data_IF_430291252998
#
_entry.id   IF_430291252998
#
_cell.length_a   1.000
_cell.length_b   1.000
_cell.length_c   1.000
_cell.angle_alpha   90.00
_cell.angle_beta   90.00
_cell.angle_gamma   90.00
#
_symmetry.space_group_name_H-M   'P 1'
#
loop_
_entity.id
_entity.type
_entity.pdbx_description
1 polymer ?
#
# COMPACT_ATOMS: atom_id res chain seq x y z
N UNK A 1 36.29 61.05 12.53
CA UNK A 1 36.61 60.66 11.33
C UNK A 1 38.33 60.37 10.88
N UNK A 2 38.90 58.91 11.41
CA UNK A 2 38.05 58.03 10.08
C UNK A 2 38.51 56.80 11.38
N UNK A 3 37.92 55.61 11.53
CA UNK A 3 38.16 54.24 11.76
C UNK A 3 36.85 53.17 11.40
N UNK A 4 36.20 53.69 10.25
CA UNK A 4 35.07 52.60 10.59
C UNK A 4 35.11 52.13 8.81
N UNK A 5 36.11 51.81 7.99
CA UNK A 5 35.22 51.28 6.80
C UNK A 5 36.45 50.30 6.41
N UNK A 6 36.82 49.08 7.17
CA UNK A 6 37.50 47.71 6.30
C UNK A 6 36.75 46.31 7.20
N UNK A 7 35.85 46.15 7.51
CA UNK A 7 34.98 45.13 7.90
C UNK A 7 33.56 44.94 7.17
N UNK A 8 33.43 44.36 6.24
CA UNK A 8 32.37 44.44 5.15
C UNK A 8 32.69 43.71 3.55
N UNK A 9 33.47 43.15 3.47
CA UNK A 9 34.04 41.82 2.88
C UNK A 9 34.13 40.40 2.71
N UNK A 10 33.81 40.18 4.54
CA UNK A 10 33.79 38.77 5.25
C UNK A 10 32.04 38.31 5.15
N UNK A 11 31.45 37.51 4.74
CA UNK A 11 30.08 36.70 5.08
C UNK A 11 28.84 37.16 4.07
N UNK A 12 29.05 37.07 2.70
CA UNK A 12 28.17 36.58 2.11
C UNK A 12 28.88 35.50 1.10
N UNK A 13 29.03 34.38 1.65
CA UNK A 13 28.74 32.97 0.64
C UNK A 13 27.86 32.48 1.11
N UNK A 14 26.45 32.57 0.83
CA UNK A 14 25.32 31.54 1.25
C UNK A 14 25.82 30.64 0.19
N UNK A 15 26.41 29.55 0.18
CA UNK A 15 26.72 28.29 -0.05
C UNK A 15 25.50 27.55 0.29
N UNK A 16 24.65 27.09 -1.30
CA UNK A 16 23.16 26.87 -0.75
C UNK A 16 23.53 25.25 -0.07
N UNK A 17 22.92 24.91 0.43
CA UNK A 17 22.68 23.87 1.60
C UNK A 17 22.20 22.86 0.48
N UNK A 18 23.02 22.23 -0.73
CA UNK A 18 22.91 21.54 -1.64
C UNK A 18 22.47 19.75 -0.82
N UNK A 19 20.76 19.82 -0.88
CA UNK A 19 20.33 18.70 -0.04
C UNK A 19 20.90 17.46 -1.03
N UNK A 20 21.50 16.96 -0.18
CA UNK A 20 22.08 15.39 -0.60
C UNK A 20 21.11 14.67 -1.15
N UNK A 21 21.13 13.86 -2.49
CA UNK A 21 20.21 12.98 -3.18
C UNK A 21 19.75 12.04 -2.29
N UNK A 22 18.24 11.66 -2.47
CA UNK A 22 17.93 10.89 -1.72
C UNK A 22 17.76 9.37 -2.72
N UNK A 23 18.17 8.30 -1.58
CA UNK A 23 18.03 6.68 -2.57
C UNK A 23 16.62 6.79 -3.84
N UNK A 24 17.22 6.48 -4.81
CA UNK A 24 15.97 6.13 -5.67
C UNK A 24 15.12 4.71 -5.47
N UNK A 25 14.13 4.64 -5.61
CA UNK A 25 13.04 3.88 -6.07
C UNK A 25 13.23 2.66 -6.68
N UNK A 26 13.13 1.42 -6.21
CA UNK A 26 13.56 0.01 -7.21
C UNK A 26 12.70 -1.49 -6.51
N UNK A 27 12.17 -2.13 -7.07
CA UNK A 27 11.80 -3.06 -6.98
C UNK A 27 12.59 -4.36 -6.98
N UNK A 28 14.12 -3.93 -8.20
CA UNK A 28 15.16 -5.09 -8.31
C UNK A 28 16.13 -4.53 -8.72
N UNK A 29 17.51 -5.39 -8.55
CA UNK A 29 18.67 -4.76 -8.70
C UNK A 29 18.55 -4.15 -10.08
N UNK A 30 17.34 -4.71 -11.29
CA UNK A 30 17.71 -3.71 -12.91
C UNK A 30 17.43 -2.49 -12.57
N UNK A 31 16.78 -2.34 -11.13
CA UNK A 31 15.87 -0.81 -11.68
C UNK A 31 17.11 0.42 -10.94
N UNK A 32 17.92 -0.54 -10.63
CA UNK A 32 19.22 0.68 -10.34
C UNK A 32 20.53 0.48 -11.26
N UNK A 33 21.46 1.04 -10.78
CA UNK A 33 22.55 1.42 -11.57
C UNK A 33 23.23 0.27 -11.64
N UNK A 34 23.46 -0.25 -13.26
CA UNK A 34 24.14 -1.84 -13.85
C UNK A 34 25.43 -1.56 -13.47
N UNK A 35 25.80 -2.10 -12.05
CA UNK A 35 27.08 -3.10 -11.60
C UNK A 35 27.66 -1.84 -10.38
N UNK A 36 26.94 -0.81 -10.09
CA UNK A 36 27.23 -0.13 -9.47
C UNK A 36 26.11 0.44 -8.18
N UNK A 37 25.17 -0.25 -7.78
CA UNK A 37 24.13 0.27 -7.08
C UNK A 37 23.23 -1.66 -6.83
N UNK A 38 23.27 -1.62 -5.75
CA UNK A 38 21.80 -2.82 -5.57
C UNK A 38 20.20 -2.41 -5.26
N UNK A 39 19.64 -3.10 -5.31
CA UNK A 39 18.08 -2.70 -4.67
C UNK A 39 17.72 -2.96 -3.59
N UNK A 40 17.91 -2.46 -2.33
CA UNK A 40 17.40 -2.63 -0.89
C UNK A 40 16.42 -1.92 -0.39
N UNK A 41 15.49 -2.90 -0.16
CA UNK A 41 14.43 -2.59 0.63
C UNK A 41 13.89 -1.66 -0.08
N UNK A 42 13.45 -2.19 -1.18
CA UNK A 42 13.02 -0.92 -2.39
C UNK A 42 13.61 0.65 -2.46
N UNK A 43 14.63 0.67 -2.62
CA UNK A 43 15.79 1.93 -2.73
C UNK A 43 17.67 1.31 -3.19
N UNK A 44 17.54 2.52 -4.25
CA UNK A 44 18.87 1.87 -4.92
C UNK A 44 20.24 2.02 -3.76
N UNK A 45 21.18 1.38 -3.65
CA UNK A 45 21.84 1.61 -2.56
C UNK A 45 23.59 1.78 -3.14
N UNK A 46 24.39 2.27 -3.75
CA UNK A 46 25.50 2.12 -4.40
C UNK A 46 26.28 1.54 -3.33
N UNK A 47 27.04 0.05 -4.34
CA UNK A 47 27.68 -0.93 -3.23
C UNK A 47 29.13 -0.65 -2.92
N UNK A 48 30.20 0.30 -3.56
CA UNK A 48 31.12 0.66 -3.16
C UNK A 48 31.42 1.84 -1.92
N UNK A 49 31.73 1.16 -0.77
CA UNK A 49 31.58 1.57 0.52
C UNK A 49 31.70 3.59 0.15
N UNK A 50 32.63 3.83 -0.27
CA UNK A 50 33.12 5.21 -0.57
C UNK A 50 32.03 6.13 -1.92
N UNK A 51 30.97 5.38 -2.86
CA UNK A 51 30.07 5.74 -3.32
C UNK A 51 28.87 5.98 -2.62
N UNK A 52 28.32 7.26 -3.45
CA UNK A 52 27.87 7.96 -2.76
C UNK A 52 26.50 8.35 -4.00
N UNK A 53 25.24 8.63 -4.08
CA UNK A 53 24.30 8.73 -4.94
C UNK A 53 22.50 8.52 -4.80
N UNK A 54 21.85 8.99 -5.33
CA UNK A 54 20.31 8.07 -5.94
C UNK A 54 20.64 6.72 -5.87
N UNK A 55 21.53 5.64 -6.36
CA UNK A 55 21.80 4.48 -6.56
C UNK A 55 21.08 4.27 -7.69
N UNK A 56 20.59 5.10 -8.81
CA UNK A 56 19.60 4.56 -9.84
C UNK A 56 20.21 5.72 -11.38
N UNK A 57 20.97 6.37 -10.57
CA UNK A 57 21.31 7.59 -12.28
C UNK A 57 22.66 8.08 -11.63
N UNK A 58 22.85 7.75 -10.40
CA UNK A 58 24.47 8.40 -9.99
C UNK A 58 24.55 7.72 -9.08
N UNK A 59 26.16 7.15 -9.14
CA UNK A 59 27.12 6.59 -7.68
C UNK A 59 28.77 7.09 -8.14
N UNK A 60 29.16 8.22 -7.74
CA UNK A 60 30.07 8.89 -7.46
C UNK A 60 30.88 8.57 -6.07
N UNK A 61 32.37 7.89 -6.51
CA UNK A 61 33.31 8.00 -5.81
C UNK A 61 33.39 8.80 -4.79
N UNK A 62 33.45 9.08 -3.55
CA UNK A 62 33.75 9.89 -2.43
C UNK A 62 34.91 9.58 -1.85
N UNK A 63 35.44 10.00 -0.79
CA UNK A 63 36.85 9.42 0.28
C UNK A 63 36.57 9.55 1.37
N UNK A 64 36.85 8.49 2.03
CA UNK A 64 37.00 8.15 3.37
C UNK A 64 37.35 10.06 3.92
N UNK A 65 36.06 10.27 5.07
CA UNK A 65 36.99 11.42 5.56
C UNK A 65 38.02 11.00 6.50
N UNK A 66 39.03 12.27 6.39
CA UNK A 66 39.66 12.03 7.20
C UNK A 66 39.71 12.77 9.09
N UNK A 67 40.23 11.52 9.88
CA UNK A 67 39.81 12.02 11.22
C UNK A 67 40.88 13.24 11.71
N UNK A 68 40.12 14.43 11.10
CA UNK A 68 40.94 15.51 11.87
C UNK A 68 40.73 16.01 13.24
N UNK A 69 41.22 15.82 13.92
CA UNK A 69 40.92 16.00 15.13
C UNK A 69 39.84 15.41 16.25
N UNK A 70 39.83 14.04 15.88
CA UNK A 70 38.60 13.19 16.77
C UNK A 70 37.35 13.78 16.57
N UNK A 71 36.83 14.67 15.54
CA UNK A 71 35.50 14.90 15.03
C UNK A 71 35.49 14.18 14.08
N UNK A 72 34.41 13.13 14.19
CA UNK A 72 33.46 12.28 13.03
C UNK A 72 32.39 12.69 13.31
N UNK A 73 31.61 13.74 12.01
CA UNK A 73 30.53 14.44 11.51
C UNK A 73 29.44 12.96 11.45
N UNK A 74 29.35 11.66 11.52
CA UNK A 74 28.44 10.73 12.09
C UNK A 74 28.50 10.59 13.36
N UNK A 75 29.18 11.11 14.48
CA UNK A 75 28.27 11.46 15.58
C UNK A 75 27.58 12.36 16.35
N UNK A 76 26.80 12.13 16.68
CA UNK A 76 25.57 12.74 18.13
C UNK A 76 25.96 12.93 19.16
N UNK A 77 26.01 13.44 19.58
CA UNK A 77 26.17 13.68 21.08
C UNK A 77 27.24 12.99 21.85
N UNK A 78 28.69 12.74 20.72
CA UNK A 78 29.86 11.59 21.57
C UNK A 78 29.88 9.89 20.70
N UNK A 79 28.52 9.92 20.75
CA UNK A 79 28.19 8.27 20.07
C UNK A 79 28.28 8.21 18.29
N UNK A 80 28.44 7.41 17.93
CA UNK A 80 28.98 7.13 17.18
C UNK A 80 27.81 6.26 16.64
N UNK A 81 27.36 6.93 15.16
CA UNK A 81 25.94 6.07 14.80
C UNK A 81 26.13 5.00 14.51
N UNK A 82 25.97 3.74 14.80
CA UNK A 82 26.18 1.84 14.67
C UNK A 82 26.11 1.60 13.15
N UNK A 83 27.05 1.27 12.93
CA UNK A 83 27.16 0.94 11.41
C UNK A 83 27.24 1.82 10.43
N UNK A 84 27.72 2.83 10.85
CA UNK A 84 27.92 4.00 9.91
C UNK A 84 29.67 4.40 9.59
N UNK A 85 29.93 4.70 8.70
CA UNK A 85 31.28 5.57 8.23
C UNK A 85 31.07 7.24 7.67
N UNK A 86 31.89 7.99 7.70
CA UNK A 86 32.15 9.15 7.40
C UNK A 86 32.88 9.22 5.59
N UNK A 87 32.08 9.84 4.45
CA UNK A 87 32.61 9.98 3.31
C UNK A 87 32.41 11.33 3.18
N UNK A 88 33.28 12.13 2.45
CA UNK A 88 33.51 13.25 1.91
C UNK A 88 33.83 13.30 0.23
N UNK A 89 32.90 14.30 -0.52
CA UNK A 89 33.31 14.54 -1.44
C UNK A 89 34.50 15.51 -1.62
N UNK A 90 35.36 15.52 -2.57
CA UNK A 90 36.90 15.79 -3.14
C UNK A 90 36.73 17.51 -3.67
N UNK A 91 35.64 17.37 -4.44
CA UNK A 91 35.72 18.89 -5.28
C UNK A 91 34.72 19.81 -4.40
N UNK A 92 33.39 19.12 -3.46
CA UNK A 92 32.87 20.05 -3.06
C UNK A 92 33.07 20.42 -1.82
N UNK A 93 33.48 19.34 -0.95
CA UNK A 93 34.03 19.14 0.35
C UNK A 93 32.95 18.80 1.21
N UNK A 94 31.82 18.84 0.46
CA UNK A 94 30.55 17.97 1.20
C UNK A 94 30.50 16.63 1.55
N UNK A 95 30.28 16.88 3.19
CA UNK A 95 30.16 15.35 3.98
C UNK A 95 29.15 14.56 4.35
N UNK A 96 29.11 13.56 4.25
CA UNK A 96 27.31 12.89 4.40
C UNK A 96 28.14 11.43 5.33
N UNK A 97 27.48 10.99 6.24
CA UNK A 97 27.67 9.43 6.60
C UNK A 97 27.01 8.50 5.93
N UNK A 98 27.32 6.97 5.89
CA UNK A 98 26.90 6.35 4.95
C UNK A 98 26.85 5.00 5.90
N UNK A 99 25.99 4.14 5.91
CA UNK A 99 25.70 2.75 6.21
C UNK A 99 27.05 1.93 5.75
N UNK A 100 27.63 0.84 6.89
CA UNK A 100 28.36 -0.07 6.51
C UNK A 100 27.67 -1.31 5.96
N UNK A 101 28.54 -1.94 5.14
CA UNK A 101 28.08 -2.99 4.34
C UNK A 101 27.43 -4.30 5.21
N UNK A 102 26.61 -4.50 4.69
CA UNK A 102 25.10 -5.43 5.28
C UNK A 102 23.90 -4.33 5.74
N UNK A 103 24.06 -3.31 6.04
CA UNK A 103 23.57 -2.24 6.59
C UNK A 103 22.36 -0.96 5.62
N UNK A 104 21.60 -0.47 6.00
CA UNK A 104 20.65 0.40 4.78
C UNK A 104 19.80 1.73 5.61
N UNK A 105 20.06 2.23 5.05
CA UNK A 105 19.14 3.48 5.71
C UNK A 105 20.16 5.04 5.61
N UNK A 106 19.63 5.66 6.36
CA UNK A 106 20.29 7.11 6.99
C UNK A 106 20.88 7.59 8.17
N UNK A 107 22.19 7.86 8.40
CA UNK A 107 22.57 7.70 9.66
C UNK A 107 21.32 8.68 10.75
N UNK A 108 21.67 9.84 10.19
CA UNK A 108 20.90 10.66 11.06
C UNK A 108 19.97 10.23 11.62
N UNK A 109 18.64 9.97 10.95
CA UNK A 109 17.27 9.38 11.54
C UNK A 109 16.87 8.83 10.22
N UNK A 110 16.08 7.34 9.78
CA UNK A 110 16.16 6.49 10.57
C UNK A 110 18.07 5.78 10.84
N UNK A 111 18.32 5.33 12.17
CA UNK A 111 19.89 4.85 11.90
C UNK A 111 19.90 3.84 11.04
N UNK A 112 20.77 3.41 10.66
CA UNK A 112 21.30 1.84 9.62
C UNK A 112 21.21 0.86 10.70
N UNK A 113 19.79 0.33 9.71
CA UNK A 113 19.53 -0.80 10.28
C UNK A 113 20.12 -1.95 9.05
N UNK A 114 20.11 -3.33 10.11
CA UNK A 114 20.72 -4.47 9.73
C UNK A 114 19.89 -4.75 8.48
N UNK A 115 20.33 -5.18 6.87
CA UNK A 115 19.83 -5.89 5.96
C UNK A 115 19.51 -7.39 6.44
N UNK A 116 19.46 -7.59 7.84
CA UNK A 116 19.37 -8.91 7.81
C UNK A 116 18.12 -9.45 7.64
N UNK A 117 17.68 -10.66 6.94
CA UNK A 117 16.55 -11.68 6.51
C UNK A 117 15.06 -11.03 7.15
N UNK A 118 14.09 -12.03 6.94
CA UNK A 118 13.16 -11.99 7.60
C UNK A 118 13.24 -12.05 9.55
N UNK A 119 12.64 -11.29 10.06
CA UNK A 119 11.98 -11.35 11.46
C UNK A 119 11.22 -13.12 11.51
N UNK A 120 11.36 -13.87 12.39
CA UNK A 120 10.82 -15.25 12.78
C UNK A 120 9.22 -15.49 12.14
N UNK A 121 8.94 -13.97 11.63
CA UNK A 121 7.43 -14.02 11.59
C UNK A 121 7.30 -13.50 10.08
N UNK A 122 8.39 -13.47 9.38
CA UNK A 122 8.81 -13.75 7.72
C UNK A 122 8.79 -11.92 7.46
N UNK A 123 8.42 -10.99 8.70
CA UNK A 123 8.65 -9.58 8.45
C UNK A 123 9.94 -9.02 8.27
N UNK A 124 10.06 -8.07 6.61
CA UNK A 124 10.92 -7.44 6.57
C UNK A 124 11.34 -6.15 7.49
N UNK A 125 12.74 -5.78 7.53
CA UNK A 125 12.94 -4.49 8.45
C UNK A 125 12.77 -3.20 7.20
N UNK A 126 12.28 -2.25 8.14
CA UNK A 126 11.95 -0.67 7.05
C UNK A 126 12.54 0.35 8.24
N UNK A 127 12.27 1.81 7.43
CA UNK A 127 12.39 2.60 8.22
C UNK A 127 11.72 3.78 7.51
N UNK A 128 10.89 3.49 6.88
CA UNK A 128 9.75 4.43 6.38
C UNK A 128 8.40 3.76 5.24
N UNK A 129 7.49 3.87 5.19
CA UNK A 129 6.67 3.21 3.97
C UNK A 129 6.93 2.94 2.90
N UNK A 130 8.20 4.23 2.41
CA UNK A 130 8.64 3.72 0.63
C UNK A 130 9.11 2.11 0.50
N UNK A 131 9.94 1.94 1.88
CA UNK A 131 10.81 0.89 2.43
C UNK A 131 9.46 -0.99 2.06
N UNK A 132 8.36 -0.49 2.33
CA UNK A 132 7.35 -1.39 2.05
C UNK A 132 6.78 -1.71 1.15
N UNK A 133 6.25 -2.84 0.62
CA UNK A 133 4.99 -2.88 -0.30
C UNK A 133 3.59 -2.04 -0.08
N UNK A 134 3.36 -1.47 -1.35
CA UNK A 134 2.08 -0.66 -1.45
C UNK A 134 0.49 -0.53 -0.44
N UNK A 135 0.88 -2.68 -0.73
CA UNK A 135 -0.26 -2.92 0.61
C UNK A 135 0.15 -2.84 2.12
N UNK A 136 1.45 -2.05 2.57
CA UNK A 136 1.86 -2.38 3.93
C UNK A 136 2.62 -1.17 4.79
N UNK A 137 2.52 -0.53 5.65
CA UNK A 137 3.17 0.42 6.53
C UNK A 137 4.41 -0.38 6.93
N UNK A 138 5.36 0.84 7.05
CA UNK A 138 6.49 1.00 8.34
C UNK A 138 6.11 1.25 9.29
N UNK A 139 6.00 -0.01 10.44
CA UNK A 139 5.88 0.43 12.18
C UNK A 139 6.64 -0.60 12.94
N UNK A 140 7.03 0.21 13.53
CA UNK A 140 8.19 -0.17 14.54
C UNK A 140 8.80 -0.85 13.83
N UNK A 141 9.80 -0.55 12.86
CA UNK A 141 10.76 -0.63 12.18
C UNK A 141 10.52 -2.11 11.03
N UNK A 142 9.24 -2.69 11.21
CA UNK A 142 8.76 -3.65 10.57
C UNK A 142 7.65 -3.39 9.33
N UNK A 143 7.84 -3.85 8.54
CA UNK A 143 6.62 -3.64 7.19
C UNK A 143 5.43 -4.53 7.67
N UNK A 144 4.12 -3.96 8.07
CA UNK A 144 2.81 -4.82 8.14
C UNK A 144 1.74 -4.46 7.56
N UNK A 145 1.08 -5.17 6.71
CA UNK A 145 -0.08 -4.96 6.39
C UNK A 145 -0.79 -4.32 6.58
N UNK A 146 -1.34 -3.24 5.90
CA UNK A 146 -2.18 -2.01 5.69
C UNK A 146 -3.76 -2.05 6.53
N UNK A 147 -4.14 -1.76 7.31
CA UNK A 147 -5.45 -1.63 7.18
C UNK A 147 -5.92 -2.78 7.86
N UNK A 148 -6.95 -3.80 7.06
CA UNK A 148 -7.89 -5.07 7.60
C UNK A 148 -7.02 -5.79 6.60
N UNK A 149 -5.62 -5.57 5.69
CA UNK A 149 -4.85 -6.62 5.16
C UNK A 149 -4.46 -7.90 5.82
N UNK A 150 -4.11 -8.78 5.47
CA UNK A 150 -3.01 -10.20 6.46
C UNK A 150 -2.14 -10.74 5.82
N UNK A 151 -1.14 -10.82 6.33
CA UNK A 151 0.21 -11.31 6.06
C UNK A 151 1.31 -11.05 6.87
N UNK A 152 2.50 -11.03 6.36
CA UNK A 152 3.59 -11.10 6.60
C UNK A 152 4.48 -9.00 6.46
N UNK A 153 3.08 -8.45 6.22
CA UNK A 153 3.50 -7.12 5.52
C UNK A 153 4.83 -6.85 3.95
N UNK A 154 5.16 -8.26 3.72
CA UNK A 154 5.77 -8.27 2.58
C UNK A 154 4.51 -9.07 1.25
N UNK A 155 4.14 -9.92 1.73
CA UNK A 155 3.06 -10.60 1.08
C UNK A 155 1.33 -10.40 1.59
N UNK A 156 0.90 -9.30 1.46
CA UNK A 156 -0.40 -9.08 1.60
C UNK A 156 -1.84 -9.16 1.19
N UNK A 157 -2.38 -10.30 1.51
CA UNK A 157 -3.98 -10.44 0.91
C UNK A 157 -5.15 -10.07 1.97
N UNK A 158 -6.08 -10.28 0.75
CA UNK A 158 -7.41 -9.84 2.10
C UNK A 158 -7.84 -10.67 2.80
N UNK A 159 -8.29 -9.94 3.88
CA UNK A 159 -8.92 -10.76 4.66
C UNK A 159 -10.33 -11.36 4.59
N UNK A 160 -10.33 -12.72 4.72
CA UNK A 160 -11.85 -12.96 5.12
C UNK A 160 -13.26 -11.86 5.04
N UNK A 161 -14.48 -11.82 4.40
CA UNK A 161 -15.66 -11.35 4.57
C UNK A 161 -15.51 -10.64 6.44
N UNK A 162 -15.50 -9.30 6.74
CA UNK A 162 -15.94 -9.03 8.33
C UNK A 162 -17.29 -9.43 8.93
N UNK A 163 -17.43 -10.06 9.60
CA UNK A 163 -18.98 -10.48 10.33
C UNK A 163 -19.74 -9.06 10.68
N UNK A 164 -21.02 -9.42 10.85
CA UNK A 164 -21.60 -8.45 10.99
C UNK A 164 -23.30 -9.00 11.81
N UNK A 165 -23.68 -8.68 12.85
CA UNK A 165 -24.91 -8.40 13.48
C UNK A 165 -26.09 -7.49 13.11
N UNK A 166 -25.28 -6.55 13.27
CA UNK A 166 -25.70 -4.74 12.79
C UNK A 166 -24.67 -3.80 12.20
N UNK A 167 -25.43 -2.76 11.94
CA UNK A 167 -24.44 -2.12 10.80
C UNK A 167 -22.89 -0.71 12.07
N UNK A 168 -23.24 -0.84 13.24
CA UNK A 168 -22.39 -0.38 13.85
C UNK A 168 -21.12 -0.76 13.50
N UNK A 169 -20.94 -1.81 13.45
CA UNK A 169 -19.62 -3.13 13.18
C UNK A 169 -19.00 -2.44 11.59
N UNK A 170 -19.72 -2.27 10.80
CA UNK A 170 -19.06 -2.44 10.06
C UNK A 170 -18.82 -0.10 9.29
N UNK A 171 -17.66 0.08 10.11
CA UNK A 171 -17.98 1.75 9.91
C UNK A 171 -18.33 2.30 8.41
N UNK A 172 -17.66 1.97 7.82
CA UNK A 172 -17.63 2.67 6.48
C UNK A 172 -18.49 1.94 5.67
N UNK A 173 -19.36 0.86 5.77
CA UNK A 173 -19.64 0.04 4.82
C UNK A 173 -21.13 -0.24 5.40
N UNK A 174 -22.12 -1.02 5.02
CA UNK A 174 -23.25 -1.45 5.77
C UNK A 174 -22.99 -2.73 5.94
N UNK A 175 -23.76 -3.68 6.94
CA UNK A 175 -24.22 -4.69 7.15
C UNK A 175 -25.45 -5.26 6.13
N UNK A 176 -25.03 -6.57 4.79
CA UNK A 176 -25.60 -7.10 4.05
C UNK A 176 -25.15 -8.44 3.94
N UNK A 177 -26.06 -9.43 4.12
CA UNK A 177 -26.15 -10.99 4.48
C UNK A 177 -24.83 -11.04 5.36
N UNK A 178 -25.24 -11.09 6.82
CA UNK A 178 -24.65 -10.84 8.01
C UNK A 178 -22.90 -10.77 7.89
N UNK A 179 -22.33 -9.42 6.68
CA UNK A 179 -20.97 -9.33 6.64
C UNK A 179 -21.40 -8.47 6.09
N UNK A 180 -19.97 -7.30 6.69
CA UNK A 180 -19.97 -6.06 6.45
C UNK A 180 -19.19 -5.65 4.53
N UNK A 181 -20.48 -4.96 3.76
CA UNK A 181 -20.05 -4.59 1.94
C UNK A 181 -19.93 -3.01 2.74
N UNK A 182 -18.36 -2.86 1.40
CA UNK A 182 -18.53 -1.38 1.54
C UNK A 182 -19.23 -1.30 0.27
N UNK A 183 -20.08 -0.10 0.46
CA UNK A 183 -21.10 0.43 -0.60
C UNK A 183 -20.78 1.06 -1.65
N UNK A 184 -21.05 1.03 -2.79
CA UNK A 184 -20.66 1.75 -3.99
C UNK A 184 -19.99 0.96 -4.81
N UNK A 185 -20.53 1.44 -6.45
CA UNK A 185 -19.84 0.42 -7.26
C UNK A 185 -18.17 0.39 -7.56
N UNK A 186 -17.37 0.95 -7.68
CA UNK A 186 -15.97 0.97 -7.41
C UNK A 186 -15.60 1.09 -5.76
N UNK A 187 -15.57 0.21 -5.04
CA UNK A 187 -14.94 0.09 -3.94
C UNK A 187 -14.83 -1.14 -3.16
N UNK A 188 -13.46 -1.18 -2.48
CA UNK A 188 -13.07 -2.51 -2.17
C UNK A 188 -12.79 -2.51 -0.52
N UNK A 189 -12.35 -3.22 -0.05
CA UNK A 189 -12.18 -3.42 1.19
C UNK A 189 -13.64 -4.70 2.12
N UNK A 190 -13.27 -4.41 3.62
CA UNK A 190 -14.07 -5.46 4.52
C UNK A 190 -15.30 -4.80 4.87
N UNK A 191 -15.55 -3.88 4.85
CA UNK A 191 -17.03 -2.65 5.10
C UNK A 191 -16.49 -1.99 6.35
N UNK A 192 -15.53 -2.48 7.06
CA UNK A 192 -14.66 -1.61 8.38
C UNK A 192 -13.70 -0.36 7.58
N UNK A 193 -12.91 -0.69 6.69
CA UNK A 193 -12.49 0.10 5.94
C UNK A 193 -12.88 -0.04 4.17
N UNK A 194 -13.14 1.39 3.88
CA UNK A 194 -13.84 1.05 2.65
C UNK A 194 -12.62 1.94 1.82
N UNK A 195 -11.97 1.45 0.55
CA UNK A 195 -11.58 2.67 -0.95
C UNK A 195 -11.57 2.57 -1.87
N UNK A 196 -11.79 3.70 -2.93
CA UNK A 196 -11.90 3.63 -4.33
C UNK A 196 -10.79 2.34 -4.78
N UNK A 197 -12.06 2.08 -5.69
CA UNK A 197 -10.98 0.59 -6.45
C UNK A 197 -11.28 0.91 -7.94
N UNK A 198 -10.22 0.51 -8.79
CA UNK A 198 -10.70 0.49 -10.35
C UNK A 198 -11.35 -0.41 -10.76
N UNK A 199 -12.00 -0.39 -11.83
CA UNK A 199 -12.43 -1.96 -13.08
C UNK A 199 -11.26 -2.18 -13.58
N UNK A 200 -11.23 -3.45 -13.43
CA UNK A 200 -10.70 -4.20 -14.22
C UNK A 200 -10.06 -3.57 -15.45
N UNK A 201 -9.12 -4.01 -16.60
CA UNK A 201 -8.50 -3.40 -17.92
C UNK A 201 -9.66 -4.66 -18.48
N UNK A 202 -10.52 -3.85 -19.74
CA UNK A 202 -11.29 -4.54 -20.90
C UNK A 202 -10.23 -5.90 -21.11
N UNK A 203 -11.43 -6.94 -21.03
CA UNK A 203 -10.90 -8.05 -21.80
C UNK A 203 -9.97 -9.12 -20.50
N UNK A 204 -9.72 -8.54 -19.33
CA UNK A 204 -9.07 -9.21 -18.01
C UNK A 204 -10.22 -9.60 -16.77
N UNK A 205 -12.11 -9.67 -17.39
CA UNK A 205 -12.68 -9.50 -16.61
C UNK A 205 -13.03 -11.28 -16.22
N UNK A 206 -13.02 -12.09 -15.41
CA UNK A 206 -12.66 -13.12 -15.00
C UNK A 206 -13.82 -13.55 -14.11
N UNK A 207 -14.94 -12.56 -13.90
CA UNK A 207 -16.04 -12.69 -13.10
C UNK A 207 -17.27 -13.68 -13.72
N UNK A 208 -18.05 -14.40 -13.37
CA UNK A 208 -19.12 -14.82 -13.32
C UNK A 208 -20.53 -13.60 -13.50
N UNK A 209 -21.19 -14.12 -13.67
CA UNK A 209 -22.92 -13.09 -13.99
C UNK A 209 -23.03 -12.16 -12.79
N UNK A 210 -23.39 -11.30 -13.33
CA UNK A 210 -23.86 -10.61 -12.28
C UNK A 210 -22.51 -10.22 -10.98
N UNK A 211 -21.81 -10.07 -11.29
CA UNK A 211 -20.52 -9.41 -10.87
C UNK A 211 -19.71 -8.67 -11.76
N UNK A 212 -18.57 -7.62 -10.67
CA UNK A 212 -17.85 -6.48 -11.50
C UNK A 212 -16.51 -7.23 -11.23
N UNK A 213 -15.58 -7.36 -12.09
CA UNK A 213 -14.01 -7.27 -11.45
C UNK A 213 -13.57 -5.62 -11.15
N UNK A 214 -13.08 -5.70 -10.52
CA UNK A 214 -12.17 -4.64 -9.41
C UNK A 214 -10.46 -4.88 -9.26
N UNK A 215 -9.92 -3.86 -9.02
CA UNK A 215 -8.90 -3.27 -8.62
C UNK A 215 -8.78 -3.16 -7.62
N UNK A 216 -8.20 -3.55 -6.55
CA UNK A 216 -7.80 -2.75 -4.93
C UNK A 216 -6.35 -2.39 -5.53
N UNK A 217 -6.63 -0.93 -4.96
CA UNK A 217 -5.23 -0.23 -4.94
C UNK A 217 -3.88 -0.82 -4.18
N UNK A 218 -4.04 -1.11 -2.89
CA UNK A 218 -3.76 -1.99 -2.02
C UNK A 218 -3.18 -2.67 -2.92
N UNK A 219 -3.75 -4.08 -3.53
CA UNK A 219 -3.08 -4.98 -4.08
C UNK A 219 -3.49 -5.19 -5.97
N UNK A 220 -2.62 -4.07 -6.36
CA UNK A 220 -2.79 -3.70 -7.76
C UNK A 220 -2.08 -5.11 -8.39
N UNK A 221 -2.02 -6.32 -8.43
CA UNK A 221 -1.56 -7.15 -8.78
C UNK A 221 -2.32 -8.65 -9.25
N UNK A 222 -4.04 -8.04 -7.84
CA UNK A 222 -5.01 -9.02 -7.44
C UNK A 222 -6.26 -8.56 -8.00
N UNK A 223 -6.58 -9.30 -8.70
CA UNK A 223 -8.19 -8.60 -9.32
C UNK A 223 -9.20 -8.95 -8.20
N UNK A 224 -10.63 -8.81 -8.15
CA UNK A 224 -11.85 -9.48 -7.61
C UNK A 224 -12.89 -9.34 -8.18
N UNK A 225 -13.75 -10.39 -7.80
CA UNK A 225 -15.07 -9.80 -8.13
C UNK A 225 -15.72 -9.79 -7.11
N UNK A 226 -16.90 -8.48 -7.16
CA UNK A 226 -17.56 -7.76 -6.62
C UNK A 226 -19.03 -8.06 -7.20
N UNK A 227 -19.91 -8.46 -6.42
CA UNK A 227 -21.20 -8.76 -6.68
C UNK A 227 -21.80 -7.26 -7.29
N UNK A 228 -22.81 -7.27 -8.77
CA UNK A 228 -23.52 -6.38 -8.54
C UNK A 228 -24.79 -5.89 -7.76
N UNK A 229 -24.89 -4.25 -7.24
CA UNK A 229 -26.18 -4.38 -6.20
C UNK A 229 -27.84 -5.15 -6.61
N UNK A 230 -27.66 -5.53 -5.32
CA UNK A 230 -28.86 -6.97 -5.44
C UNK A 230 -29.08 -8.22 -5.70
N UNK A 231 -27.38 -8.60 -5.75
CA UNK A 231 -26.45 -9.80 -5.59
C UNK A 231 -26.09 -9.95 -4.27
N UNK A 232 -25.68 -11.24 -4.08
CA UNK A 232 -25.31 -11.70 -3.41
C UNK A 232 -24.03 -12.84 -3.12
N UNK A 233 -22.59 -12.46 -2.43
CA UNK A 233 -22.11 -13.89 -3.29
C UNK A 233 -22.08 -14.88 -2.15
N UNK A 234 -22.21 -15.95 -3.08
CA UNK A 234 -22.67 -18.10 -2.58
C UNK A 234 -20.94 -18.03 -1.97
N UNK A 235 -21.55 -18.91 -1.23
CA UNK A 235 -19.84 -19.91 -0.63
C UNK A 235 -19.24 -19.92 -2.18
N UNK A 236 -19.48 -20.51 -2.66
CA UNK A 236 -18.77 -21.11 -4.35
C UNK A 236 -18.34 -19.77 -4.53
N UNK A 237 -18.81 -18.75 -4.46
CA UNK A 237 -18.11 -17.40 -5.13
C UNK A 237 -18.80 -16.96 -6.11
N UNK A 238 -20.52 -17.55 -6.40
CA UNK A 238 -20.99 -17.07 -7.68
C UNK A 238 -21.97 -15.89 -6.45
N UNK A 239 -22.32 -14.85 -8.00
CA UNK A 239 -23.49 -13.95 -7.34
C UNK A 239 -25.18 -14.26 -7.60
N UNK A 240 -25.37 -14.46 -6.09
CA UNK A 240 -26.86 -14.80 -6.69
C UNK A 240 -27.89 -13.57 -6.09
N UNK A 241 -28.74 -13.52 -7.09
CA UNK A 241 -30.11 -13.07 -6.28
C UNK A 241 -30.74 -13.02 -4.67
N UNK A 242 -30.88 -13.76 -4.23
CA UNK A 242 -30.99 -13.98 -2.49
C UNK A 242 -30.02 -15.54 -2.16
N UNK A 243 -29.62 -15.56 -0.76
CA UNK A 243 -28.76 -16.20 -0.31
C UNK A 243 -30.01 -16.87 0.70
N UNK A 244 -30.81 -16.05 1.39
CA UNK A 244 -32.23 -16.46 2.20
C UNK A 244 -32.97 -15.97 1.59
N UNK A 245 -34.42 -15.88 2.06
CA UNK A 245 -35.59 -15.52 1.53
C UNK A 245 -35.89 -14.32 2.30
N UNK A 246 -35.55 -13.78 3.55
CA UNK A 246 -34.71 -12.44 3.50
C UNK A 246 -34.20 -11.38 2.70
N UNK A 247 -33.47 -11.92 1.38
CA UNK A 247 -33.12 -11.57 0.64
C UNK A 247 -33.76 -10.35 -0.09
N UNK A 248 -34.96 -11.47 -0.34
CA UNK A 248 -36.48 -11.27 -1.73
C UNK A 248 -36.95 -10.22 -0.97
N UNK A 249 -36.70 -8.69 -1.41
CA UNK A 249 -37.60 -7.57 -1.10
C UNK A 249 -38.95 -7.54 -2.05
N UNK A 250 -39.22 -8.18 -2.47
CA UNK A 250 -41.27 -8.50 -2.68
C UNK A 250 -41.44 -9.45 -1.93
N UNK A 251 -43.07 -9.04 -1.62
CA UNK A 251 -44.04 -9.44 -0.37
C UNK A 251 -44.36 -10.83 -1.22
N UNK A 252 -44.42 -11.84 -0.79
CA UNK A 252 -44.95 -12.96 -1.14
C UNK A 252 -43.76 -13.83 -2.01
N UNK A 253 -42.97 -13.51 -1.59
CA UNK A 253 -41.61 -14.54 -2.87
C UNK A 253 -40.44 -14.96 -1.50
N UNK A 254 -40.03 -16.26 -2.37
CA UNK A 254 -38.86 -17.16 -1.09
C UNK A 254 -37.36 -17.18 -2.13
N UNK A 255 -36.85 -17.48 -1.29
CA UNK A 255 -34.86 -17.50 -2.35
C UNK A 255 -35.21 -19.40 -2.98
N UNK A 256 -35.00 -19.45 -3.89
CA UNK A 256 -34.95 -20.94 -4.45
C UNK A 256 -33.85 -20.86 -5.51
N UNK A 257 -32.72 -21.45 -4.84
CA UNK A 257 -31.66 -21.92 -5.64
C UNK A 257 -30.93 -20.84 -6.18
N UNK A 258 -30.85 -19.66 -5.44
CA UNK A 258 -30.20 -18.61 -5.53
C UNK A 258 -31.24 -17.19 -6.57
N UNK A 259 -32.41 -17.83 -6.44
CA UNK A 259 -33.15 -16.56 -7.25
C UNK A 259 -34.69 -16.27 -6.70
N UNK A 260 -35.00 -15.14 -6.22
CA UNK A 260 -36.04 -14.64 -5.73
C UNK A 260 -37.21 -15.46 -7.03
N UNK A 261 -37.82 -16.61 -6.10
CA UNK A 261 -38.78 -16.62 -7.13
C UNK A 261 -40.60 -16.32 -6.23
N UNK A 262 -41.36 -16.44 -6.92
CA UNK A 262 -42.75 -15.50 -6.09
C UNK A 262 -43.63 -17.02 -5.71
N UNK A 263 -44.09 -16.86 -4.61
CA UNK A 263 -44.86 -18.28 -4.05
C UNK A 263 -46.20 -18.05 -5.30
N UNK A 264 -46.54 -19.93 -5.39
CA UNK A 264 -47.68 -20.26 -5.77
C UNK A 264 -47.80 -19.78 -7.53
N UNK A 265 -48.97 -19.48 -7.96
CA UNK A 265 -49.30 -19.18 -8.69
C UNK A 265 -49.07 -17.34 -9.32
N UNK A 266 -48.64 -16.84 -8.32
CA UNK A 266 -48.04 -15.36 -8.00
C UNK A 266 -47.45 -15.13 -9.39
N UNK A 267 -47.27 -14.15 -10.64
CA UNK A 267 -46.32 -13.43 -11.36
C UNK A 267 -45.85 -12.34 -10.42
N UNK A 268 -44.25 -12.01 -11.59
CA UNK A 268 -43.25 -10.65 -10.85
C UNK A 268 -43.66 -10.15 -11.42
N UNK A 269 -44.57 -9.16 -10.03
CA UNK A 269 -44.91 -7.66 -10.35
C UNK A 269 -43.89 -6.52 -10.24
N UNK A 270 -44.05 -5.04 -10.33
CA UNK A 270 -43.21 -3.95 -10.30
C UNK A 270 -42.52 -4.33 -8.68
N UNK A 271 -43.49 -4.17 -7.95
CA UNK A 271 -43.05 -3.95 -6.56
C UNK A 271 -43.28 -5.20 -5.76
N UNK A 272 -44.01 -6.34 -5.78
CA UNK A 272 -44.56 -7.44 -5.17
C UNK A 272 -44.32 -8.38 -5.95
N UNK A 273 -44.79 -9.90 -5.45
CA UNK A 273 -45.38 -10.73 -6.64
C UNK A 273 -46.97 -10.80 -6.60
N UNK A 274 -47.92 -10.56 -7.94
CA UNK A 274 -48.93 -9.90 -7.75
C UNK A 274 -49.52 -11.47 -8.23
N UNK A 275 -51.17 -11.64 -7.95
CA UNK A 275 -52.17 -12.30 -9.11
C UNK A 275 -51.71 -12.35 -10.84
N UNK A 276 -51.47 -12.97 -10.90
CA UNK A 276 -51.72 -13.19 -12.96
C UNK A 276 -53.00 -12.86 -12.80
N UNK A 277 -53.16 -12.18 -14.21
CA UNK A 277 -53.57 -11.42 -14.59
C UNK A 277 -54.34 -12.71 -15.38
N UNK A 278 -55.92 -13.14 -15.03
CA UNK A 278 -56.28 -13.60 -16.02
C UNK A 278 -56.92 -13.63 -17.24
N UNK A 279 -55.82 -14.24 -17.97
CA UNK A 279 -56.39 -13.83 -19.67
C UNK A 279 -57.69 -13.80 -20.26
N UNK A 280 -58.48 -14.20 -19.51
CA UNK A 280 -60.04 -14.82 -19.79
C UNK A 280 -60.61 -13.14 -19.53
N UNK A 281 -59.94 -12.29 -19.45
CA UNK A 281 -60.76 -10.73 -19.22
C UNK A 281 -60.32 -10.01 -20.14
N UNK A 282 -59.62 -10.01 -21.61
CA UNK A 282 -59.34 -9.32 -22.50
C UNK A 282 -60.64 -9.42 -23.45
N UNK A 283 -61.81 -9.76 -23.25
CA UNK A 283 -62.92 -9.86 -24.13
C UNK A 283 -64.13 -8.99 -23.33
N UNK A 284 -64.18 -7.83 -23.77
CA UNK A 284 -65.41 -6.99 -23.65
C UNK A 284 -65.48 -5.49 -23.95
#
# INVERSE_FOLDING_TARGET
MQFFTKILEIFHSQKSVKLLPAPAKCESDRDCLRGKARCIRRECHCKSSTAFGDGKRKCEEWTQCRNVLGYDPCRLGGKAFANTHCIQNKDSGAITCKCNNGYFGRPKYPRCMRNSGADSSGRLPCLKKANCPVSSNCYKNKCTCSYELRGNGETCKRPPPLPCLNHQLCKEGKCVGLFCRCMGKYQAGNGRYCRKAKPCPRNTNKCGANARCLIDPLLPKSNFCKCNPGFYKSKDGECLECLSTYNCKKTYSFCFKGTCVCLAELVLGKESCEPGEDIRKIRH
#
